data_IF_640268511297
#
_entry.id   IF_640268511297
#
_cell.length_a   1.000
_cell.length_b   1.000
_cell.length_c   1.000
_cell.angle_alpha   90.00
_cell.angle_beta   90.00
_cell.angle_gamma   90.00
#
_symmetry.space_group_name_H-M   'P 1'
#
loop_
_entity.id
_entity.type
_entity.pdbx_description
1 polymer ?
#
# COMPACT_ATOMS: atom_id res chain seq x y z
N UNK A 1 7.36 -2.77 27.60
CA UNK A 1 6.03 -3.72 27.58
C UNK A 1 5.95 -4.84 26.40
N UNK A 2 5.87 -6.02 26.64
CA UNK A 2 6.33 -6.71 25.30
C UNK A 2 5.17 -6.89 24.19
N UNK A 3 5.48 -6.54 23.08
CA UNK A 3 4.61 -6.76 21.73
C UNK A 3 3.93 -7.73 21.72
N UNK A 4 2.66 -7.32 21.77
CA UNK A 4 2.09 -8.20 21.27
C UNK A 4 0.88 -8.30 20.05
N UNK A 5 0.90 -7.38 19.22
CA UNK A 5 0.31 -7.53 18.15
C UNK A 5 1.81 -6.67 16.91
N UNK A 6 1.31 -6.71 15.51
CA UNK A 6 2.27 -6.46 14.94
C UNK A 6 0.95 -5.80 13.48
N UNK A 7 1.11 -4.80 13.30
CA UNK A 7 0.07 -4.13 11.94
C UNK A 7 1.03 -3.66 10.86
N UNK A 8 0.66 -3.76 9.73
CA UNK A 8 1.36 -3.84 8.49
C UNK A 8 1.11 -2.99 7.60
N UNK A 9 1.19 -2.16 7.07
CA UNK A 9 0.75 -1.52 5.58
C UNK A 9 0.75 -2.12 4.67
N UNK A 10 0.79 -2.55 3.23
CA UNK A 10 0.27 -3.04 2.41
C UNK A 10 1.36 -2.87 1.46
N UNK A 11 1.34 -1.93 0.14
CA UNK A 11 1.99 -1.18 -0.74
C UNK A 11 3.57 -0.96 0.06
N UNK A 12 4.65 -1.28 -0.97
CA UNK A 12 5.93 -1.34 -0.84
C UNK A 12 6.44 -1.69 -0.11
N UNK A 13 5.39 -2.16 1.22
CA UNK A 13 5.79 -2.57 2.37
C UNK A 13 6.07 -4.54 2.21
N UNK A 14 4.76 -5.04 2.19
CA UNK A 14 4.58 -6.38 1.85
C UNK A 14 4.38 -6.71 0.28
N UNK A 15 3.81 -5.79 -0.52
CA UNK A 15 3.25 -6.18 -2.10
C UNK A 15 4.08 -4.92 -2.41
N UNK A 16 4.56 -5.27 -4.03
CA UNK A 16 5.11 -4.25 -4.74
C UNK A 16 4.34 -5.29 -6.71
N UNK A 17 3.59 -3.66 -7.51
CA UNK A 17 3.80 -4.18 -8.46
C UNK A 17 4.02 -5.28 -9.60
N UNK A 18 4.27 -6.19 -10.05
CA UNK A 18 4.10 -6.98 -10.45
C UNK A 18 3.33 -8.22 -11.50
N UNK A 19 3.59 -7.52 -13.12
CA UNK A 19 3.89 -6.10 -13.60
C UNK A 19 4.37 -5.25 -12.93
N UNK A 20 5.31 -4.27 -13.34
CA UNK A 20 5.38 -2.78 -13.49
C UNK A 20 4.09 -2.29 -13.43
N UNK A 21 3.70 -1.12 -13.22
CA UNK A 21 2.79 -0.01 -13.41
C UNK A 21 2.81 -0.16 -14.90
N UNK A 22 4.17 0.88 -15.59
CA UNK A 22 4.61 0.56 -16.86
C UNK A 22 4.13 -0.33 -17.71
N UNK A 23 4.73 -1.62 -17.47
CA UNK A 23 4.20 -2.83 -18.02
C UNK A 23 2.81 -3.49 -18.33
N UNK A 24 1.75 -3.45 -17.20
CA UNK A 24 0.99 -3.24 -17.09
C UNK A 24 -0.24 -2.41 -17.95
N UNK A 25 0.10 -1.08 -17.80
CA UNK A 25 -0.04 -0.04 -18.85
C UNK A 25 -0.02 -0.38 -20.09
N UNK A 26 1.21 -0.73 -20.27
CA UNK A 26 1.42 -0.85 -22.11
C UNK A 26 0.71 -1.89 -22.42
N UNK A 27 0.53 -3.39 -21.72
CA UNK A 27 -0.21 -4.55 -21.92
C UNK A 27 -1.56 -4.19 -22.35
N UNK A 28 -2.33 -3.24 -21.47
CA UNK A 28 -3.72 -2.51 -21.59
C UNK A 28 -3.82 -2.01 -22.62
N UNK A 29 -2.81 -0.79 -23.47
CA UNK A 29 -2.84 -0.11 -24.30
C UNK A 29 -2.59 -1.06 -25.55
N UNK A 30 -1.82 -2.36 -25.67
CA UNK A 30 -1.86 -3.03 -26.66
C UNK A 30 -3.52 -3.47 -27.04
N UNK A 31 -3.68 -3.86 -25.95
CA UNK A 31 -5.24 -4.16 -26.96
C UNK A 31 -6.46 -3.46 -27.24
N UNK A 32 -5.73 -2.10 -27.21
CA UNK A 32 -6.59 -0.69 -28.61
C UNK A 32 -6.16 -0.81 -29.37
N UNK A 33 -4.64 -1.55 -29.46
CA UNK A 33 -3.40 -1.37 -30.93
C UNK A 33 -2.76 -0.38 -30.67
N UNK A 34 -1.87 0.17 -29.57
CA UNK A 34 -1.16 0.65 -29.54
C UNK A 34 0.00 0.08 -29.23
N UNK A 35 1.55 0.14 -29.50
CA UNK A 35 2.72 -0.33 -29.72
C UNK A 35 3.39 1.06 -29.08
N UNK A 36 3.62 0.75 -27.11
CA UNK A 36 4.15 1.51 -27.04
C UNK A 36 5.19 1.21 -25.77
N UNK A 37 6.25 1.31 -26.30
CA UNK A 37 7.96 1.18 -25.72
C UNK A 37 7.71 1.02 -24.01
N UNK A 38 7.70 -0.08 -23.53
CA UNK A 38 7.99 0.06 -21.91
C UNK A 38 8.72 1.40 -21.35
N UNK A 39 9.68 1.51 -21.39
CA UNK A 39 10.72 2.43 -21.36
C UNK A 39 10.29 3.77 -21.43
N UNK A 40 9.23 4.09 -22.49
CA UNK A 40 8.79 5.54 -22.82
C UNK A 40 7.74 5.51 -21.82
N UNK A 41 6.67 4.50 -21.35
CA UNK A 41 6.18 4.78 -20.14
C UNK A 41 6.53 4.31 -19.13
N UNK A 42 7.69 4.20 -18.92
CA UNK A 42 8.38 3.89 -17.03
C UNK A 42 9.05 5.50 -17.53
N UNK A 43 9.05 6.40 -18.17
CA UNK A 43 9.76 7.65 -18.17
C UNK A 43 8.92 8.40 -17.70
N UNK A 44 7.65 8.52 -17.56
CA UNK A 44 6.39 8.94 -17.17
C UNK A 44 5.82 8.93 -15.85
N UNK A 45 6.57 8.10 -15.36
CA UNK A 45 5.88 7.52 -13.79
C UNK A 45 5.98 8.42 -12.60
N UNK A 46 7.32 8.70 -12.97
CA UNK A 46 7.72 9.90 -12.17
C UNK A 46 6.49 11.41 -11.73
N UNK A 47 6.04 11.48 -13.19
CA UNK A 47 5.07 12.87 -13.29
C UNK A 47 3.43 12.23 -12.67
N UNK A 48 3.42 10.59 -12.77
CA UNK A 48 2.37 10.27 -11.74
C UNK A 48 2.25 10.21 -10.89
N UNK A 49 3.73 9.80 -10.17
CA UNK A 49 3.71 10.27 -8.59
C UNK A 49 3.57 12.00 -8.11
N UNK A 50 4.12 12.83 -8.79
CA UNK A 50 4.10 13.99 -8.91
C UNK A 50 2.63 14.32 -8.89
N UNK A 51 1.63 13.88 -9.79
CA UNK A 51 0.37 14.27 -9.69
C UNK A 51 -0.08 13.74 -8.22
N UNK A 52 -0.04 12.52 -7.54
CA UNK A 52 -0.46 11.42 -7.00
C UNK A 52 -0.28 12.75 -5.48
N UNK A 53 1.13 12.80 -5.02
CA UNK A 53 1.44 13.55 -3.98
C UNK A 53 0.77 14.85 -4.20
N UNK A 54 0.75 15.88 -5.03
CA UNK A 54 -0.02 16.86 -5.32
C UNK A 54 -1.67 17.09 -4.70
N UNK A 55 -2.53 15.81 -5.08
CA UNK A 55 -3.87 15.56 -5.04
C UNK A 55 -3.67 15.01 -3.31
N UNK A 56 -2.91 14.40 -2.98
CA UNK A 56 -3.02 13.76 -1.45
C UNK A 56 -2.76 15.31 -0.57
N UNK A 57 -2.02 16.03 -0.99
CA UNK A 57 -1.70 17.67 -0.66
C UNK A 57 -2.87 18.46 -0.33
N UNK A 58 -3.42 18.32 -1.40
CA UNK A 58 -4.83 19.12 -1.48
C UNK A 58 -6.05 18.94 -0.55
N UNK A 59 -6.10 17.61 -1.08
CA UNK A 59 -7.17 16.32 -0.19
C UNK A 59 -6.97 14.96 -0.23
N UNK A 60 -6.32 14.29 0.88
CA UNK A 60 -5.77 13.11 1.17
C UNK A 60 -7.12 12.15 1.40
N UNK A 61 -8.20 12.69 1.44
CA UNK A 61 -9.88 12.00 2.01
C UNK A 61 -10.27 11.64 1.22
N UNK A 62 -9.73 10.99 -0.43
CA UNK A 62 -9.68 10.24 -1.03
C UNK A 62 -9.40 8.76 -0.87
N UNK A 63 -8.73 8.74 0.16
CA UNK A 63 -8.35 7.09 0.63
C UNK A 63 -9.48 5.97 1.53
N UNK A 64 -10.36 7.67 1.53
CA UNK A 64 -11.59 7.26 2.73
C UNK A 64 -13.14 6.84 2.00
N UNK A 65 -12.83 6.46 1.06
CA UNK A 65 -14.14 5.70 0.20
C UNK A 65 -13.88 5.62 -1.24
N UNK A 66 -14.47 4.44 -1.64
CA UNK A 66 -14.42 4.04 -3.23
C UNK A 66 -13.64 4.75 -4.26
N UNK A 67 -14.87 5.74 -4.44
CA UNK A 67 -14.96 6.41 -5.75
C UNK A 67 -13.71 7.74 -5.36
N UNK A 68 -13.17 7.77 -4.88
CA UNK A 68 -11.91 8.65 -4.32
C UNK A 68 -10.31 7.87 -4.55
N UNK A 69 -10.42 6.22 -4.33
CA UNK A 69 -9.59 5.83 -4.27
C UNK A 69 -9.19 5.20 -6.21
N UNK A 70 -10.87 5.43 -6.39
CA UNK A 70 -10.91 4.77 -7.82
C UNK A 70 -10.05 6.16 -8.74
N UNK A 71 -10.69 7.02 -8.43
CA UNK A 71 -10.37 8.43 -9.19
C UNK A 71 -8.82 8.94 -9.29
N UNK A 72 -7.98 8.49 -7.60
CA UNK A 72 -6.72 8.91 -8.05
C UNK A 72 -6.17 8.15 -8.91
N UNK A 73 -6.40 6.80 -9.00
CA UNK A 73 -5.77 5.95 -10.07
C UNK A 73 -6.13 6.07 -11.88
N UNK A 74 -7.59 6.67 -11.99
CA UNK A 74 -7.95 6.84 -12.85
C UNK A 74 -6.91 8.16 -13.50
N UNK A 75 -7.00 9.19 -12.82
CA UNK A 75 -6.06 9.99 -13.23
C UNK A 75 -4.93 10.21 -13.62
N UNK A 76 -3.96 8.88 -13.06
CA UNK A 76 -2.32 8.98 -13.12
C UNK A 76 -2.01 8.02 -14.10
N UNK A 77 -3.48 7.04 -15.07
CA UNK A 77 -3.60 6.56 -15.86
C UNK A 77 -3.79 7.25 -16.87
N UNK A 78 -5.14 8.12 -16.64
CA UNK A 78 -4.96 9.09 -17.89
C UNK A 78 -3.81 9.73 -18.23
N UNK A 79 -3.07 10.18 -17.33
CA UNK A 79 -1.84 11.31 -17.68
C UNK A 79 -0.92 9.96 -18.01
N UNK A 80 -0.50 9.43 -17.95
CA UNK A 80 0.20 8.13 -18.86
C UNK A 80 -0.15 8.11 -20.41
N UNK A 81 -1.94 7.74 -20.56
CA UNK A 81 -2.32 7.90 -21.88
C UNK A 81 -1.97 8.96 -22.59
N UNK A 82 -2.09 10.49 -22.21
CA UNK A 82 -1.65 11.63 -22.73
C UNK A 82 -0.15 11.67 -23.33
N UNK A 83 0.50 11.04 -22.01
CA UNK A 83 2.18 11.12 -21.92
C UNK A 83 2.44 10.61 -23.13
N UNK A 84 2.04 9.10 -23.50
CA UNK A 84 2.18 7.91 -24.31
C UNK A 84 1.27 7.99 -25.69
N UNK A 85 0.62 9.66 -25.89
CA UNK A 85 0.33 9.68 -27.09
C UNK A 85 -1.37 8.98 -27.32
N UNK A 86 -2.15 8.07 -26.47
CA UNK A 86 -3.23 6.92 -26.57
C UNK A 86 -4.13 8.49 -26.29
N UNK A 87 -4.90 8.72 -27.64
CA UNK A 87 -5.89 9.52 -27.41
C UNK A 87 -7.08 8.48 -28.16
N UNK A 88 -7.46 7.73 -28.78
CA UNK A 88 -8.60 6.65 -28.98
C UNK A 88 -8.58 5.71 -27.58
N UNK A 89 -9.76 5.42 -27.47
CA UNK A 89 -9.93 4.22 -26.44
C UNK A 89 -9.28 5.06 -25.43
N UNK A 90 -8.76 6.24 -24.97
CA UNK A 90 -8.20 6.26 -23.47
C UNK A 90 -8.90 5.46 -22.15
N UNK A 91 -9.94 6.05 -22.09
CA UNK A 91 -11.28 5.65 -21.10
C UNK A 91 -10.73 4.24 -20.68
N UNK A 92 -11.29 3.22 -22.30
CA UNK A 92 -10.96 1.86 -22.20
C UNK A 92 -9.48 1.33 -21.39
N UNK A 93 -8.33 2.26 -21.74
CA UNK A 93 -7.22 1.75 -21.50
C UNK A 93 -7.19 2.29 -20.10
N UNK A 94 -7.74 3.04 -19.47
CA UNK A 94 -7.27 3.67 -18.23
C UNK A 94 -8.24 2.90 -17.04
N UNK A 95 -9.11 2.22 -18.00
CA UNK A 95 -10.44 1.19 -17.06
C UNK A 95 -9.48 -0.27 -17.16
N UNK A 96 -9.06 -0.76 -18.37
CA UNK A 96 -8.32 -1.87 -18.17
C UNK A 96 -7.16 -1.81 -17.48
N UNK A 97 -6.35 -1.03 -17.61
CA UNK A 97 -4.97 -0.83 -16.52
C UNK A 97 -5.43 -0.89 -15.40
N UNK A 98 -6.70 0.46 -14.59
CA UNK A 98 -7.07 0.10 -13.20
C UNK A 98 -7.51 -1.35 -12.87
N UNK A 99 -8.03 -2.42 -13.57
CA UNK A 99 -9.19 -3.47 -13.34
C UNK A 99 -7.94 -4.67 -13.17
N UNK A 100 -6.78 -4.57 -14.04
CA UNK A 100 -6.09 -5.40 -13.83
C UNK A 100 -5.10 -5.42 -12.20
N UNK A 101 -4.93 -4.53 -11.30
CA UNK A 101 -4.67 -4.37 -10.00
C UNK A 101 -5.69 -4.52 -9.35
N UNK A 102 -6.94 -4.68 -8.93
CA UNK A 102 -8.01 -5.53 -8.76
C UNK A 102 -8.03 -6.77 -8.10
N UNK A 103 -6.67 -7.09 -8.67
CA UNK A 103 -6.18 -8.41 -8.12
C UNK A 103 -5.06 -8.90 -8.10
N UNK A 104 -4.77 -10.03 -7.02
CA UNK A 104 -3.10 -10.74 -6.95
C UNK A 104 -2.10 -10.93 -7.89
N UNK A 105 -2.67 -11.28 -9.15
CA UNK A 105 -2.00 -11.75 -9.93
C UNK A 105 -1.17 -10.79 -10.61
N UNK A 106 -1.74 -9.34 -10.36
CA UNK A 106 -0.58 -8.62 -10.61
C UNK A 106 0.06 -7.72 -9.28
N UNK A 107 -0.03 -8.23 -8.40
CA UNK A 107 1.03 -8.53 -7.39
C UNK A 107 2.08 -9.03 -6.63
N UNK A 108 3.72 -8.46 -6.74
CA UNK A 108 4.22 -9.38 -6.10
C UNK A 108 4.52 -9.11 -4.60
N UNK A 109 5.08 -10.18 -3.56
CA UNK A 109 4.72 -10.51 -2.42
C UNK A 109 6.55 -10.39 -2.54
N UNK A 110 7.24 -9.19 -1.16
CA UNK A 110 8.55 -9.58 -1.15
C UNK A 110 9.09 -10.66 -0.63
N UNK A 111 10.41 -10.94 -0.85
CA UNK A 111 10.74 -12.25 -0.42
C UNK A 111 10.87 -12.38 1.30
N UNK A 112 10.99 -11.40 2.26
CA UNK A 112 11.33 -11.88 3.24
C UNK A 112 9.41 -11.40 4.23
N UNK A 113 9.05 -11.99 3.60
CA UNK A 113 6.97 -11.77 3.82
C UNK A 113 6.77 -12.63 4.73
N UNK A 114 6.65 -13.80 3.89
CA UNK A 114 5.95 -14.86 4.23
C UNK A 114 6.42 -15.32 5.27
N UNK A 115 8.03 -15.58 4.99
CA UNK A 115 9.09 -15.88 6.54
C UNK A 115 8.86 -15.12 7.55
N UNK A 116 8.64 -14.04 7.84
CA UNK A 116 8.77 -13.16 8.64
C UNK A 116 7.01 -13.01 8.98
N UNK A 117 5.94 -13.27 8.62
CA UNK A 117 4.73 -13.55 9.34
C UNK A 117 4.49 -15.01 9.75
N UNK A 118 5.03 -15.67 9.44
CA UNK A 118 5.12 -17.26 10.03
C UNK A 118 5.46 -17.18 10.97
N UNK A 119 7.46 -16.41 11.20
CA UNK A 119 7.93 -16.31 12.10
C UNK A 119 7.31 -15.64 13.57
N UNK A 120 6.53 -14.51 13.38
CA UNK A 120 5.69 -13.31 14.43
C UNK A 120 4.32 -14.42 14.85
N UNK A 121 4.06 -15.05 14.32
CA UNK A 121 2.52 -16.10 14.19
C UNK A 121 3.04 -17.35 15.40
N UNK A 122 4.49 -17.75 14.80
CA UNK A 122 5.14 -19.13 15.77
C UNK A 122 5.23 -18.35 17.13
N UNK A 123 5.40 -17.29 17.48
CA UNK A 123 6.02 -16.08 18.45
C UNK A 123 4.41 -15.48 19.43
N UNK A 124 3.16 -16.54 18.99
CA UNK A 124 2.39 -15.89 19.31
C UNK A 124 1.41 -14.71 19.27
N UNK A 125 2.47 -13.94 18.13
CA UNK A 125 2.09 -12.01 17.67
C UNK A 125 0.97 -12.09 17.14
N UNK A 126 -0.13 -11.51 17.68
CA UNK A 126 -1.24 -11.25 16.50
C UNK A 126 -1.03 -10.37 15.53
N UNK A 127 -1.23 -10.64 14.40
CA UNK A 127 -0.75 -9.49 13.07
C UNK A 127 -2.55 -8.64 12.33
N UNK A 128 -2.33 -7.96 12.24
CA UNK A 128 -3.20 -7.12 11.36
C UNK A 128 -2.93 -6.41 10.18
N UNK A 129 -3.65 -5.79 9.25
CA UNK A 129 -3.62 -4.94 7.81
C UNK A 129 -4.18 -3.82 8.48
N UNK A 130 -3.29 -2.49 8.44
CA UNK A 130 -4.00 -0.83 8.07
C UNK A 130 -3.12 -0.44 6.70
N UNK A 131 -4.23 -0.15 5.60
CA UNK A 131 -4.08 0.42 4.70
C UNK A 131 -4.61 1.51 4.48
N UNK A 132 -4.08 2.26 3.61
CA UNK A 132 -4.47 3.18 2.57
C UNK A 132 -4.70 2.52 1.26
N UNK A 133 -5.87 2.32 1.23
CA UNK A 133 -6.39 1.56 0.19
C UNK A 133 -7.97 1.08 -0.15
N UNK A 134 -8.57 0.76 -1.09
CA UNK A 134 -9.78 0.47 -1.16
C UNK A 134 -10.07 -0.77 -0.79
N UNK A 135 -11.41 -1.15 -0.64
CA UNK A 135 -12.04 -2.29 -0.40
C UNK A 135 -11.18 -3.83 -1.49
N UNK A 136 -10.69 -3.55 -2.44
CA UNK A 136 -10.49 -4.40 -3.39
C UNK A 136 -9.15 -5.34 -2.92
N UNK A 137 -8.46 -4.50 -1.34
CA UNK A 137 -7.07 -5.01 -1.10
C UNK A 137 -7.55 -6.51 -0.11
N UNK A 138 -8.98 -6.71 -0.03
CA UNK A 138 -9.48 -8.07 0.61
C UNK A 138 -9.48 -9.21 -0.50
N UNK A 139 -9.61 -8.62 -1.64
CA UNK A 139 -9.41 -9.84 -2.55
C UNK A 139 -7.63 -10.14 -2.93
N UNK A 140 -7.40 -8.92 -3.07
CA UNK A 140 -5.72 -9.10 -3.40
C UNK A 140 -4.78 -9.89 -2.64
N UNK A 141 -5.14 -9.60 -1.03
CA UNK A 141 -5.10 -10.25 -0.04
C UNK A 141 -4.82 -11.75 -0.03
N UNK A 142 -6.48 -12.14 -0.36
CA UNK A 142 -6.98 -13.38 -0.55
C UNK A 142 -6.13 -14.11 -1.89
N UNK A 143 -6.49 -13.66 -2.77
CA UNK A 143 -6.01 -14.15 -3.94
C UNK A 143 -4.29 -14.93 -4.34
N UNK A 144 -3.30 -14.00 -2.98
CA UNK A 144 -2.28 -14.02 -2.54
C UNK A 144 -1.84 -15.33 -1.55
N UNK A 145 -3.11 -15.57 -0.95
CA UNK A 145 -3.15 -16.46 0.12
C UNK A 145 -2.34 -15.62 1.47
N UNK A 146 -1.98 -14.65 1.67
CA UNK A 146 -1.72 -13.57 2.67
C UNK A 146 -2.87 -13.46 3.79
N UNK A 147 -4.34 -13.59 3.20
CA UNK A 147 -5.31 -12.95 4.39
C UNK A 147 -5.31 -14.27 5.79
N UNK A 148 -4.84 -15.42 5.73
CA UNK A 148 -4.36 -16.71 6.66
C UNK A 148 -4.04 -15.74 7.48
N UNK A 149 -2.87 -15.12 7.87
CA UNK A 149 -1.71 -14.52 8.45
C UNK A 149 -2.44 -13.06 9.39
N UNK A 150 -4.05 -12.64 9.06
CA UNK A 150 -4.05 -11.66 9.58
C UNK A 150 -5.14 -11.83 10.26
N UNK A 151 -5.52 -11.44 11.91
CA UNK A 151 -6.65 -11.10 12.72
C UNK A 151 -7.64 -10.14 11.90
N UNK A 152 -7.55 -9.31 11.55
CA UNK A 152 -8.08 -8.50 10.90
C UNK A 152 -7.36 -7.26 9.95
N UNK A 153 -7.78 -7.18 8.98
CA UNK A 153 -7.50 -6.47 7.55
C UNK A 153 -8.50 -5.21 7.42
N UNK A 154 -7.71 -3.78 7.61
CA UNK A 154 -8.30 -2.64 7.65
C UNK A 154 -8.23 -1.50 6.45
N UNK A 155 -8.57 -2.00 4.99
CA UNK A 155 -8.34 -0.79 4.25
C UNK A 155 -9.28 0.70 5.02
N UNK A 156 -8.33 1.36 4.38
CA UNK A 156 -9.13 2.40 4.67
C UNK A 156 -10.16 3.34 4.15
N UNK A 157 -10.75 2.65 2.74
CA UNK A 157 -12.19 3.12 2.38
C UNK A 157 -13.03 2.18 2.71
N UNK A 158 -13.24 1.14 3.58
CA UNK A 158 -13.78 0.12 4.32
C UNK A 158 -14.26 1.24 5.56
N UNK A 159 -13.39 2.03 6.08
CA UNK A 159 -13.98 2.24 7.64
C UNK A 159 -13.93 3.73 7.65
N UNK A 160 -14.14 4.52 6.66
CA UNK A 160 -14.06 5.68 6.27
C UNK A 160 -12.97 6.63 6.81
N UNK A 161 -11.72 6.10 7.12
CA UNK A 161 -10.59 6.90 8.30
C UNK A 161 -9.23 5.88 7.07
N UNK A 162 -8.16 7.20 7.55
CA UNK A 162 -6.99 7.12 6.58
C UNK A 162 -5.87 7.33 7.47
N UNK A 163 -4.84 6.96 7.30
CA UNK A 163 -3.68 6.97 7.76
C UNK A 163 -2.84 8.51 7.52
N UNK A 164 -2.58 9.32 8.34
CA UNK A 164 -2.06 8.97 9.71
C UNK A 164 -3.21 9.63 10.33
N UNK A 165 -4.60 9.72 10.60
CA UNK A 165 -5.51 9.32 11.28
C UNK A 165 -4.97 9.01 12.88
N UNK A 166 -4.81 9.17 13.60
CA UNK A 166 -4.65 8.40 14.88
C UNK A 166 -6.44 7.65 14.77
N UNK A 167 -7.58 7.83 14.87
CA UNK A 167 -8.70 7.43 14.95
C UNK A 167 -9.00 5.74 13.93
N UNK A 168 -8.02 5.87 13.35
CA UNK A 168 -7.81 4.35 12.03
C UNK A 168 -7.36 3.76 12.89
N UNK A 169 -5.79 3.92 13.58
CA UNK A 169 -5.11 2.85 14.34
C UNK A 169 -5.93 2.76 15.93
N UNK A 170 -6.76 3.68 16.66
CA UNK A 170 -7.20 3.07 17.33
C UNK A 170 -8.59 2.20 17.35
N UNK A 171 -9.10 2.40 16.18
CA UNK A 171 -9.54 0.95 15.66
C UNK A 171 -9.29 -0.27 15.75
N UNK A 172 -7.95 -0.24 14.91
CA UNK A 172 -7.41 -1.08 14.90
C UNK A 172 -6.84 -2.11 16.17
N UNK A 173 -6.67 -1.13 17.06
CA UNK A 173 -6.36 -1.73 18.79
C UNK A 173 -6.90 -2.21 18.79
N UNK A 174 -8.62 -1.16 19.39
CA UNK A 174 -10.15 -2.15 19.34
C UNK A 174 -10.05 -3.44 19.07
N UNK A 175 -10.14 -3.76 17.51
CA UNK A 175 -10.18 -4.90 16.81
C UNK A 175 -8.99 -6.06 17.48
N UNK A 176 -7.85 -5.71 17.86
CA UNK A 176 -7.11 -6.41 17.58
C UNK A 176 -6.73 -6.75 19.25
N UNK A 177 -7.91 -6.28 20.10
CA UNK A 177 -7.78 -6.23 21.37
C UNK A 177 -6.34 -5.57 22.18
N UNK A 178 -5.89 -5.03 21.97
CA UNK A 178 -4.80 -4.79 22.85
C UNK A 178 -4.38 -3.31 23.12
N UNK A 179 -3.53 -2.97 23.38
CA UNK A 179 -3.34 -1.24 24.22
C UNK A 179 -2.39 -1.01 23.37
N UNK A 180 -2.27 0.52 22.92
CA UNK A 180 -1.40 0.85 22.24
C UNK A 180 -0.04 0.41 22.13
N UNK A 181 0.81 0.54 23.43
CA UNK A 181 2.28 0.60 23.88
C UNK A 181 2.19 -1.19 23.60
N UNK A 182 1.51 -2.25 23.07
CA UNK A 182 1.28 -3.50 23.02
C UNK A 182 1.28 -3.75 21.60
N UNK A 183 1.21 -2.69 20.41
CA UNK A 183 1.58 -2.52 19.12
C UNK A 183 2.16 -2.04 18.44
N UNK A 184 3.23 -2.42 17.74
CA UNK A 184 4.26 -2.00 16.77
C UNK A 184 3.27 -1.94 15.25
N UNK A 185 3.40 -0.66 14.37
CA UNK A 185 2.87 -1.34 13.27
C UNK A 185 4.08 -0.43 12.31
N UNK A 186 4.31 -1.07 11.15
CA UNK A 186 5.35 -1.17 9.91
C UNK A 186 4.69 -0.95 8.68
N UNK A 187 5.26 0.20 8.09
CA UNK A 187 5.06 0.76 6.86
C UNK A 187 6.04 1.61 6.03
N UNK A 188 5.90 2.12 5.29
CA UNK A 188 7.13 2.37 4.34
C UNK A 188 7.07 4.21 3.81
N UNK A 189 5.70 4.52 4.70
CA UNK A 189 5.51 6.11 4.70
C UNK A 189 5.72 6.99 5.90
N UNK A 190 6.50 7.82 5.99
CA UNK A 190 6.62 8.87 7.26
C UNK A 190 6.05 9.28 7.95
N UNK A 191 4.78 9.78 6.94
CA UNK A 191 3.90 10.52 7.96
C UNK A 191 2.75 9.46 8.42
N UNK A 192 2.58 8.77 7.18
CA UNK A 192 0.95 7.60 7.38
C UNK A 192 1.42 6.43 8.76
N UNK A 193 2.88 6.18 8.62
CA UNK A 193 3.44 4.64 9.19
C UNK A 193 4.52 4.65 10.07
N UNK A 194 4.65 6.20 10.22
CA UNK A 194 5.81 6.72 10.90
C UNK A 194 5.14 7.42 12.35
N UNK A 195 4.33 8.97 12.28
CA UNK A 195 4.32 9.73 12.90
C UNK A 195 2.44 9.12 13.14
N UNK A 196 1.46 8.95 12.36
CA UNK A 196 0.56 8.27 12.73
C UNK A 196 0.30 7.33 13.84
N UNK A 197 1.39 6.38 13.91
CA UNK A 197 0.74 5.34 14.76
C UNK A 197 1.78 6.00 16.54
N UNK A 198 2.77 6.58 15.96
CA UNK A 198 3.28 7.49 17.59
C UNK A 198 2.21 8.28 17.79
N UNK A 199 1.50 8.78 16.82
CA UNK A 199 0.36 9.96 17.66
C UNK A 199 -0.81 9.47 18.59
N UNK A 200 -1.12 8.08 17.78
CA UNK A 200 -1.82 7.20 18.30
C UNK A 200 -1.43 5.92 20.00
N UNK A 201 -0.03 6.66 19.74
CA UNK A 201 0.72 5.98 21.12
C UNK A 201 1.37 4.72 20.98
N UNK A 202 1.25 4.17 19.44
CA UNK A 202 1.57 2.86 19.15
C UNK A 202 3.42 2.78 18.89
N UNK A 203 3.87 1.96 19.04
CA UNK A 203 5.64 1.61 17.96
C UNK A 203 4.99 2.13 16.73
N UNK A 204 6.44 2.10 16.21
CA UNK A 204 6.33 2.34 14.51
C UNK A 204 7.71 2.19 14.24
N UNK A 205 7.60 1.44 12.73
CA UNK A 205 8.89 1.38 12.05
C UNK A 205 8.86 1.38 10.52
N UNK A 206 9.66 1.57 10.21
CA UNK A 206 9.89 2.36 8.77
C UNK A 206 10.57 0.89 7.72
N UNK A 207 9.64 0.30 7.50
CA UNK A 207 10.53 -0.27 6.40
C UNK A 207 11.16 0.38 4.96
N UNK A 208 11.96 0.78 4.73
CA UNK A 208 13.03 1.55 3.54
C UNK A 208 13.33 0.30 2.42
N UNK A 209 12.35 0.18 0.94
CA UNK A 209 12.49 -1.04 0.23
C UNK A 209 13.44 -0.29 -0.71
N UNK A 210 13.74 1.30 -1.25
CA UNK A 210 14.27 1.85 -2.22
C UNK A 210 15.59 2.81 -1.86
N UNK A 211 16.01 2.87 -0.52
CA UNK A 211 16.98 3.50 -0.37
C UNK A 211 17.05 5.28 -0.45
N UNK A 212 15.81 5.19 0.36
CA UNK A 212 14.70 6.56 0.66
C UNK A 212 15.42 7.72 1.65
N UNK A 213 15.11 9.00 1.35
CA UNK A 213 15.22 9.81 3.00
C UNK A 213 14.12 10.25 3.84
N UNK A 214 14.48 9.23 5.20
CA UNK A 214 13.46 9.74 5.80
C UNK A 214 13.44 10.52 6.49
N UNK A 215 12.35 10.93 7.68
CA UNK A 215 11.96 12.07 9.03
C UNK A 215 12.89 11.78 9.74
N UNK A 216 13.60 12.51 10.64
CA UNK A 216 14.75 12.32 11.73
C UNK A 216 13.62 11.81 12.90
N UNK A 217 14.52 10.77 13.65
CA UNK A 217 13.63 10.41 15.28
C UNK A 217 13.48 8.95 14.44
N UNK A 218 12.79 8.97 13.58
CA UNK A 218 12.08 7.33 12.77
C UNK A 218 13.03 6.10 12.87
N UNK A 219 12.75 5.12 13.38
CA UNK A 219 13.28 4.11 13.60
C UNK A 219 13.31 3.04 12.04
N UNK A 220 14.19 2.81 11.03
CA UNK A 220 14.33 2.73 9.40
C UNK A 220 14.89 1.30 9.49
N UNK A 221 13.87 -0.02 9.09
CA UNK A 221 14.84 -1.05 8.42
C UNK A 221 14.49 -1.21 7.12
N UNK A 222 15.60 -2.43 6.68
CA UNK A 222 15.52 -2.31 5.39
C UNK A 222 15.27 -3.90 4.94
N UNK A 223 14.75 -5.09 6.07
CA UNK A 223 14.43 -5.94 5.87
C UNK A 223 13.09 -6.34 7.26
N UNK A 224 12.14 -7.15 6.22
CA UNK A 224 11.03 -6.95 7.10
C UNK A 224 11.60 -8.31 8.56
N UNK A 225 12.59 -8.80 8.37
CA UNK A 225 12.57 -9.68 9.17
C UNK A 225 13.53 -9.45 10.70
N UNK A 226 13.97 -8.27 10.54
CA UNK A 226 14.21 -6.70 11.52
C UNK A 226 13.16 -6.76 12.45
N UNK A 227 11.95 -7.10 12.21
CA UNK A 227 10.29 -6.66 12.84
C UNK A 227 11.06 -7.94 14.04
N UNK A 228 10.94 -8.93 13.92
CA UNK A 228 11.47 -10.18 14.80
C UNK A 228 12.12 -9.48 15.92
N UNK A 229 13.14 -8.66 15.73
CA UNK A 229 13.87 -7.99 17.37
C UNK A 229 13.55 -7.06 17.86
N UNK A 230 11.98 -6.77 17.94
CA UNK A 230 11.16 -5.88 18.07
C UNK A 230 9.75 -6.87 19.26
N UNK A 231 9.82 -7.94 19.07
CA UNK A 231 8.83 -8.84 19.61
C UNK A 231 9.36 -9.98 20.11
#
# INVERSE_FOLDING_TARGET
>A
MAIRAVTFDVGSTLLYPSPSVAETFVSSAREYGYDIPVEEAESHIDACWALYYEEYRRDGDFWCHHEGCKHIWYIQYALLCERCGVVAHKDDVVDATYRAFLRGHHWGIYEDVVETLRALQDRGVTLGVISNWDTDLLNILADLGLSRYFADIIPSALVGLRKPNPALFELALERLGVSPGECLHVGDADDADGEGPLAAGMHSLIIDRHAGVHAPGLTVIHDLSHVLDYV
#
